data_IF_578486821922
#
_entry.id   IF_578486821922
#
_cell.length_a   1.000
_cell.length_b   1.000
_cell.length_c   1.000
_cell.angle_alpha   90.00
_cell.angle_beta   90.00
_cell.angle_gamma   90.00
#
_symmetry.space_group_name_H-M   'P 1'
#
loop_
_entity.id
_entity.type
_entity.pdbx_description
1 polymer ?
#
# COMPACT_ATOMS: atom_id res chain seq x y z
N UNK A 1 -7.13 -0.64 6.22
CA UNK A 1 -6.44 -1.86 6.72
C UNK A 1 -6.63 -3.53 6.72
N UNK A 2 -6.01 -4.35 6.63
CA UNK A 2 -6.92 -5.36 7.42
C UNK A 2 -5.16 -6.06 7.77
N UNK A 3 -5.80 -7.11 8.94
CA UNK A 3 -4.80 -8.01 9.66
C UNK A 3 -5.08 -9.35 9.45
N UNK A 4 -3.93 -9.99 8.27
CA UNK A 4 -3.78 -11.43 8.71
C UNK A 4 -3.69 -12.04 10.05
N UNK A 5 -3.65 -13.41 10.10
CA UNK A 5 -3.97 -14.33 10.89
C UNK A 5 -2.54 -14.18 12.04
N UNK A 6 -1.84 -14.18 11.73
CA UNK A 6 -0.31 -13.75 12.23
C UNK A 6 0.07 -12.43 13.00
N UNK A 7 -0.87 -11.46 12.62
CA UNK A 7 -0.20 -10.17 13.36
C UNK A 7 -0.67 -10.35 15.20
N UNK A 8 0.27 -9.55 15.86
CA UNK A 8 1.46 -8.92 15.36
C UNK A 8 2.96 -9.21 14.56
N UNK A 9 2.84 -10.83 14.26
CA UNK A 9 4.01 -11.03 13.95
C UNK A 9 4.30 -10.97 12.36
N UNK A 10 3.31 -10.52 11.65
CA UNK A 10 2.92 -10.12 10.15
C UNK A 10 2.66 -8.78 10.45
N UNK A 11 2.89 -8.09 8.65
CA UNK A 11 2.15 -6.73 9.18
C UNK A 11 1.25 -6.54 8.85
N UNK A 12 0.50 -5.74 8.71
CA UNK A 12 -1.04 -4.86 8.39
C UNK A 12 -0.92 -5.12 6.63
N UNK A 13 -2.05 -5.60 6.02
CA UNK A 13 -2.41 -5.06 4.29
C UNK A 13 -2.78 -3.46 4.54
N UNK A 14 -2.15 -2.36 4.34
CA UNK A 14 -2.30 -0.86 3.90
C UNK A 14 -2.44 -0.88 2.29
N UNK A 15 -3.61 -0.29 1.68
CA UNK A 15 -4.12 0.49 1.02
C UNK A 15 -4.87 1.48 0.80
N UNK A 16 -5.15 2.38 0.13
CA UNK A 16 -6.03 3.62 -0.01
C UNK A 16 -7.08 2.99 -1.17
N UNK A 17 -8.47 3.43 -0.31
CA UNK A 17 -9.47 3.04 -1.01
C UNK A 17 -9.72 4.14 -2.06
N UNK A 18 -10.07 5.40 -1.79
CA UNK A 18 -9.93 6.29 -2.57
C UNK A 18 -9.36 7.98 -2.27
N UNK A 19 -9.24 8.91 -2.91
CA UNK A 19 -9.41 9.06 -4.04
C UNK A 19 -8.01 7.81 -4.82
N UNK A 20 -8.43 7.79 -6.19
CA UNK A 20 -7.26 7.46 -7.21
C UNK A 20 -6.30 8.18 -6.91
N UNK A 21 -4.98 7.68 -6.99
CA UNK A 21 -3.11 8.99 -7.12
C UNK A 21 -3.05 8.64 -8.60
N UNK A 22 -2.59 9.92 -8.97
CA UNK A 22 -1.61 9.31 -10.41
C UNK A 22 -0.59 8.43 -10.31
N UNK A 23 -0.50 7.37 -10.58
CA UNK A 23 1.04 6.56 -11.13
C UNK A 23 1.76 7.06 -10.82
N UNK A 24 3.02 6.46 -10.28
CA UNK A 24 4.83 7.04 -10.42
C UNK A 24 4.72 7.28 -12.00
N UNK A 25 4.78 6.01 -13.09
CA UNK A 25 5.01 6.30 -14.28
C UNK A 25 4.50 7.74 -14.86
N UNK A 26 3.63 7.93 -14.62
CA UNK A 26 2.80 9.44 -14.98
C UNK A 26 3.49 10.42 -14.24
N UNK A 27 4.09 10.44 -13.75
CA UNK A 27 4.83 11.39 -13.09
C UNK A 27 3.95 11.84 -11.40
N UNK A 28 3.11 11.03 -10.69
CA UNK A 28 2.41 10.79 -9.50
C UNK A 28 4.06 10.72 -8.37
N UNK A 29 3.39 10.24 -7.02
CA UNK A 29 4.36 9.88 -6.02
C UNK A 29 3.60 9.62 -4.57
N UNK A 30 4.20 9.63 -4.09
CA UNK A 30 3.13 9.75 -2.32
C UNK A 30 3.80 8.12 -1.92
N UNK A 31 4.49 7.35 -2.67
CA UNK A 31 4.87 5.87 -2.32
C UNK A 31 3.29 4.95 -2.88
N UNK A 32 2.27 5.23 -3.26
CA UNK A 32 1.08 4.64 -3.64
C UNK A 32 1.83 4.24 -5.03
N UNK A 33 1.09 2.70 -4.93
CA UNK A 33 1.33 1.46 -6.41
C UNK A 33 0.50 2.39 -7.52
N UNK A 34 0.20 1.67 -8.80
CA UNK A 34 -1.04 2.04 -9.31
C UNK A 34 -2.14 1.29 -9.16
N UNK A 35 -2.32 0.55 -8.19
CA UNK A 35 -3.31 -0.58 -7.50
C UNK A 35 -3.88 -0.01 -6.00
N UNK A 36 -3.06 1.13 -5.71
CA UNK A 36 -3.51 1.71 -4.03
C UNK A 36 -2.86 1.08 -3.45
N UNK A 37 -1.99 0.21 -3.47
CA UNK A 37 -1.21 -0.30 -2.10
C UNK A 37 0.05 0.50 -1.69
N UNK A 38 0.84 0.27 -0.69
CA UNK A 38 1.37 1.48 -0.27
C UNK A 38 2.90 0.54 0.01
N UNK A 39 3.75 0.96 -1.24
CA UNK A 39 5.24 1.12 -1.40
C UNK A 39 6.06 1.34 -0.73
N UNK A 40 5.91 0.56 0.35
CA UNK A 40 6.64 0.68 2.29
C UNK A 40 7.50 -0.83 2.45
N UNK A 41 8.63 -0.63 2.84
CA UNK A 41 9.95 -1.68 3.22
C UNK A 41 8.88 -2.56 5.08
N UNK A 42 8.66 -1.02 5.40
CA UNK A 42 8.03 -1.59 6.89
C UNK A 42 6.94 -1.74 6.75
N UNK A 43 6.08 -2.12 5.48
CA UNK A 43 4.65 -3.27 5.58
C UNK A 43 4.80 -4.53 4.64
N UNK A 44 6.07 -4.98 4.32
CA UNK A 44 6.43 -6.18 4.37
C UNK A 44 7.28 -6.94 5.50
N UNK A 45 7.58 -8.39 5.20
CA UNK A 45 8.17 -9.07 6.58
C UNK A 45 9.44 -8.60 6.35
N UNK A 46 10.00 -7.97 5.27
CA UNK A 46 11.54 -7.42 5.48
C UNK A 46 11.92 -6.48 6.64
N UNK A 47 11.00 -5.31 6.32
CA UNK A 47 10.59 -4.20 7.14
C UNK A 47 10.16 -4.17 8.61
N UNK A 48 8.81 -5.17 8.49
CA UNK A 48 8.12 -5.02 9.19
C UNK A 48 8.45 -5.80 10.68
N UNK A 49 8.33 -5.18 11.78
CA UNK A 49 8.76 -5.16 13.50
C UNK A 49 7.52 -5.63 14.26
N UNK A 50 6.96 -6.58 14.59
CA UNK A 50 5.94 -6.99 15.86
C UNK A 50 5.75 -5.80 17.01
N UNK A 51 7.00 -5.11 17.14
CA UNK A 51 6.68 -4.11 18.36
C UNK A 51 6.28 -2.74 17.59
N UNK A 52 6.34 -2.64 16.59
CA UNK A 52 5.90 -1.85 16.06
C UNK A 52 4.36 -0.92 16.37
N UNK A 53 3.94 0.00 16.92
CA UNK A 53 3.01 0.85 17.12
C UNK A 53 1.83 1.15 16.00
N UNK A 54 1.00 0.98 15.75
CA UNK A 54 -0.56 1.17 14.75
C UNK A 54 -0.29 2.85 14.61
N UNK A 55 0.00 3.93 15.09
CA UNK A 55 0.05 5.03 15.40
C UNK A 55 1.65 5.41 14.37
N UNK A 56 2.72 5.31 14.96
CA UNK A 56 3.98 4.94 13.99
C UNK A 56 3.78 4.88 12.59
N UNK A 57 3.40 3.47 12.16
CA UNK A 57 2.98 3.17 10.86
C UNK A 57 1.84 4.11 10.04
N UNK A 58 1.05 4.91 10.97
CA UNK A 58 -0.23 5.16 10.13
C UNK A 58 0.62 6.82 10.46
N UNK A 59 1.22 6.84 10.68
CA UNK A 59 2.64 8.58 10.90
C UNK A 59 3.09 8.66 9.40
N UNK A 60 3.78 6.98 9.49
CA UNK A 60 5.08 6.44 8.42
C UNK A 60 4.45 6.66 6.78
N UNK A 61 3.59 5.96 6.74
CA UNK A 61 2.48 6.55 5.69
C UNK A 61 1.45 7.91 5.32
N UNK A 62 1.23 8.68 6.11
CA UNK A 62 1.02 10.72 6.17
C UNK A 62 2.28 10.65 5.36
N UNK A 63 3.77 10.54 6.32
CA UNK A 63 4.95 11.29 5.60
C UNK A 63 5.14 10.57 4.29
N UNK A 64 4.91 9.31 3.80
CA UNK A 64 5.31 9.02 2.40
C UNK A 64 4.21 9.52 2.12
N UNK A 65 2.80 9.68 1.79
CA UNK A 65 2.01 10.21 0.88
C UNK A 65 2.27 12.01 0.71
N UNK A 66 2.83 12.68 2.22
CA UNK A 66 3.34 13.73 1.85
C UNK A 66 4.13 14.09 1.61
N UNK A 67 5.72 13.13 0.85
CA UNK A 67 6.76 13.04 0.79
C UNK A 67 6.96 13.77 -0.73
N UNK A 68 7.79 14.78 -0.52
CA UNK A 68 8.08 15.12 -2.11
C UNK A 68 9.31 14.73 -3.30
N UNK A 69 9.64 13.44 -2.80
CA UNK A 69 10.73 12.98 -2.83
C UNK A 69 10.41 11.46 -3.49
N UNK A 70 10.96 10.95 -5.05
CA UNK A 70 11.26 12.05 -6.15
C UNK A 70 10.15 12.68 -6.82
N UNK A 71 9.16 12.35 -6.68
CA UNK A 71 7.91 13.66 -6.84
C UNK A 71 6.65 13.22 -5.91
N UNK A 72 5.78 14.41 -5.56
CA UNK A 72 4.58 14.68 -4.43
C UNK A 72 3.52 13.55 -5.36
N UNK A 73 3.01 13.47 -4.53
CA UNK A 73 1.59 12.83 -4.48
C UNK A 73 0.77 13.46 -5.34
N UNK A 74 0.00 13.33 -6.20
CA UNK A 74 -0.90 13.87 -7.36
C UNK A 74 -2.03 13.01 -7.21
N UNK A 75 -3.20 13.92 -7.08
CA UNK A 75 -4.49 13.11 -7.50
C UNK A 75 -4.74 12.75 -9.18
N UNK A 76 -5.09 11.46 -9.46
CA UNK A 76 -6.06 11.32 -10.57
C UNK A 76 -6.97 11.97 -11.43
N UNK A 77 -6.54 13.02 -12.34
CA UNK A 77 -8.17 13.64 -12.89
C UNK A 77 -9.24 12.74 -12.90
N UNK A 78 -10.10 13.26 -12.61
CA UNK A 78 -11.55 12.87 -12.36
C UNK A 78 -12.12 12.85 -14.11
N UNK A 79 -11.41 13.93 -14.75
CA UNK A 79 -12.04 14.30 -15.94
C UNK A 79 -12.16 12.65 -16.96
N UNK A 80 -11.42 11.61 -16.71
CA UNK A 80 -10.80 10.33 -16.87
C UNK A 80 -11.74 9.39 -17.23
N UNK A 81 -13.49 9.61 -16.97
CA UNK A 81 -13.98 8.77 -16.34
C UNK A 81 -14.39 7.73 -15.20
N UNK A 82 -13.24 7.87 -14.77
CA UNK A 82 -12.94 6.62 -14.03
C UNK A 82 -13.03 7.04 -12.66
N UNK A 83 -14.64 7.11 -11.91
CA UNK A 83 -14.27 7.33 -10.38
C UNK A 83 -14.61 6.56 -10.08
N UNK A 84 -13.56 5.46 -9.81
CA UNK A 84 -13.71 4.44 -9.44
C UNK A 84 -12.63 3.44 -8.01
N UNK A 85 -13.23 3.29 -7.15
CA UNK A 85 -12.60 2.90 -5.83
C UNK A 85 -11.39 2.32 -6.31
N UNK A 86 -10.27 2.08 -5.40
CA UNK A 86 -9.24 0.83 -5.59
C UNK A 86 -10.05 -0.41 -4.89
N UNK A 87 -9.85 -1.37 -5.68
CA UNK A 87 -10.15 -2.52 -5.30
C UNK A 87 -9.22 -3.33 -4.78
N UNK A 88 -9.64 -4.43 -3.48
CA UNK A 88 -8.52 -5.37 -2.49
C UNK A 88 -7.70 -6.01 -3.50
N UNK A 89 -8.61 -6.50 -4.64
CA UNK A 89 -7.13 -7.62 -5.50
C UNK A 89 -6.18 -6.24 -6.31
N UNK A 90 -6.47 -5.86 -6.81
CA UNK A 90 -5.37 -4.53 -7.53
C UNK A 90 -4.68 -4.45 -6.57
N UNK A 91 -4.53 -4.10 -5.42
CA UNK A 91 -4.21 -3.36 -4.30
C UNK A 91 -2.73 -4.71 -4.16
N UNK A 92 -3.23 -5.76 -3.72
CA UNK A 92 -2.51 -7.00 -3.53
C UNK A 92 -1.51 -7.14 -4.66
N UNK A 93 -2.41 -7.49 -6.02
CA UNK A 93 -1.31 -7.95 -6.83
C UNK A 93 -0.25 -6.84 -7.22
N UNK A 94 -0.62 -5.08 -7.28
CA UNK A 94 0.37 -4.51 -7.17
C UNK A 94 1.17 -4.36 -6.08
N UNK A 95 0.64 -4.78 -4.78
CA UNK A 95 2.09 -4.59 -3.42
C UNK A 95 2.72 -6.07 -4.01
N UNK A 96 2.54 -7.41 -4.45
CA UNK A 96 3.44 -8.39 -4.60
C UNK A 96 4.09 -7.92 -5.79
N UNK A 97 4.13 -7.19 -6.48
CA UNK A 97 5.01 -6.76 -7.85
C UNK A 97 5.86 -5.69 -6.95
N UNK A 98 5.35 -4.77 -6.12
CA UNK A 98 6.09 -3.91 -5.51
C UNK A 98 7.22 -4.34 -4.91
N UNK A 99 7.29 -5.53 -3.93
CA UNK A 99 7.94 -6.15 -2.92
C UNK A 99 8.60 -7.07 -3.96
N UNK A 100 8.21 -7.30 -4.73
CA UNK A 100 9.23 -8.49 -6.04
C UNK A 100 10.24 -7.29 -6.61
N UNK A 101 9.85 -5.86 -6.66
CA UNK A 101 10.84 -5.34 -7.48
C UNK A 101 12.29 -4.76 -6.23
N UNK A 102 11.84 -4.78 -5.41
CA UNK A 102 13.21 -4.19 -4.27
C UNK A 102 13.57 -5.33 -3.65
N UNK A 103 12.87 -6.60 -3.86
CA UNK A 103 13.49 -7.86 -3.15
C UNK A 103 12.91 -7.71 -1.81
N UNK A 104 11.90 -7.32 -1.47
CA UNK A 104 11.22 -7.57 -0.07
C UNK A 104 10.46 -8.97 -0.21
N UNK A 105 10.01 -9.19 1.28
CA UNK A 105 9.44 -10.54 1.80
C UNK A 105 7.90 -10.43 1.77
N UNK A 106 7.00 -10.73 0.96
CA UNK A 106 5.62 -10.83 1.28
C UNK A 106 4.53 -11.71 2.19
N UNK A 107 3.88 -11.36 3.21
CA UNK A 107 3.90 -11.97 4.50
C UNK A 107 2.67 -13.21 3.63
N UNK A 108 2.56 -14.58 3.84
CA UNK A 108 2.30 -15.59 3.41
C UNK A 108 0.76 -15.54 3.43
N UNK A 109 0.37 -14.98 4.58
CA UNK A 109 -0.81 -14.84 5.03
C UNK A 109 -2.14 -13.84 4.44
N UNK A 110 -1.60 -13.24 3.64
CA UNK A 110 -2.53 -12.00 2.88
C UNK A 110 -3.30 -12.04 2.46
N UNK A 111 -3.14 -13.69 1.31
CA UNK A 111 -3.83 -13.86 0.52
C UNK A 111 -5.63 -14.37 1.11
N UNK A 112 -5.08 -15.00 2.85
CA UNK A 112 -6.95 -15.12 3.26
C UNK A 112 -7.11 -13.89 3.72
N UNK A 113 -6.44 -12.93 4.15
CA UNK A 113 -6.78 -12.18 4.85
C UNK A 113 -7.39 -10.94 3.39
N UNK A 114 -7.09 -11.46 2.68
CA UNK A 114 -7.83 -10.56 1.57
C UNK A 114 -9.22 -11.33 0.51
N UNK A 115 -9.18 -12.57 0.74
CA UNK A 115 -10.17 -13.42 0.61
C UNK A 115 -11.74 -13.12 1.42
N UNK A 116 -11.66 -12.48 2.94
CA UNK A 116 -12.34 -12.71 3.38
C UNK A 116 -13.06 -11.24 3.32
N UNK A 117 -14.36 -11.19 2.51
CA UNK A 117 -15.54 -10.66 2.40
C UNK A 117 -16.36 -10.34 3.36
N UNK A 118 -16.27 -9.59 4.17
CA UNK A 118 -17.32 -9.16 5.22
C UNK A 118 -18.30 -8.28 4.21
#
# INVERSE_FOLDING_TARGET
MRFGRNYPHSPPFVRVVRPRFLPFMNGGGGHITAGGAMCMELLTNTGWSPVSSLESVLLQVRLAICSMDPKPARLESTSSGSRHDYGVGEAFEAYKRAAAAHGWEVPSDFPEAISTTV
#
